data_IF_963734604868
#
_entry.id   IF_963734604868
#
_cell.length_a   1.000
_cell.length_b   1.000
_cell.length_c   1.000
_cell.angle_alpha   90.00
_cell.angle_beta   90.00
_cell.angle_gamma   90.00
#
_symmetry.space_group_name_H-M   'P 1'
#
loop_
_entity.id
_entity.type
_entity.pdbx_description
1 polymer ?
#
# COMPACT_ATOMS: atom_id res chain seq x y z
N UNK A 1 -56.95 -33.41 1.96
CA UNK A 1 -55.96 -32.60 2.19
C UNK A 1 -54.74 -32.69 1.89
N UNK A 2 -54.53 -31.45 0.67
CA UNK A 2 -53.15 -31.54 -0.32
C UNK A 2 -52.62 -30.72 0.29
N UNK A 3 -51.47 -30.50 1.28
CA UNK A 3 -50.87 -28.70 1.77
C UNK A 3 -49.50 -29.12 0.03
N UNK A 4 -49.99 -28.54 -0.79
CA UNK A 4 -48.87 -28.22 -1.95
C UNK A 4 -48.02 -26.87 -0.20
N UNK A 5 -46.67 -27.50 -0.82
CA UNK A 5 -45.41 -26.79 0.05
C UNK A 5 -45.32 -25.34 -1.34
N UNK A 6 -45.72 -24.43 -1.19
CA UNK A 6 -44.91 -22.75 -1.86
C UNK A 6 -43.99 -23.01 -1.05
N UNK A 7 -42.77 -23.55 -1.97
CA UNK A 7 -41.44 -23.26 -1.31
C UNK A 7 -40.67 -21.79 -2.12
N UNK A 8 -41.52 -20.57 -1.66
CA UNK A 8 -41.39 -19.25 -2.27
C UNK A 8 -40.18 -19.30 -3.17
N UNK A 9 -40.66 -18.53 -4.02
CA UNK A 9 -39.59 -18.18 -5.29
C UNK A 9 -37.86 -17.38 -4.17
N UNK A 10 -38.04 -16.83 -3.31
CA UNK A 10 -36.89 -15.86 -2.82
C UNK A 10 -36.02 -17.15 -2.58
N UNK A 11 -36.63 -18.16 -1.68
CA UNK A 11 -35.19 -18.85 -1.42
C UNK A 11 -34.20 -19.67 -2.35
N UNK A 12 -34.35 -19.43 -3.67
CA UNK A 12 -33.70 -19.51 -4.94
C UNK A 12 -32.81 -18.24 -5.19
N UNK A 13 -33.52 -17.09 -4.76
CA UNK A 13 -32.29 -15.59 -5.34
C UNK A 13 -31.51 -15.63 -4.36
N UNK A 14 -31.39 -16.34 -3.32
CA UNK A 14 -30.50 -15.91 -2.52
C UNK A 14 -29.27 -16.90 -2.43
N UNK A 15 -28.98 -17.47 -3.78
CA UNK A 15 -27.95 -18.46 -3.81
C UNK A 15 -27.69 -17.51 -4.98
N UNK A 16 -27.30 -16.72 -5.32
CA UNK A 16 -26.47 -15.57 -6.40
C UNK A 16 -25.21 -15.06 -5.41
N UNK A 17 -23.99 -15.53 -5.80
CA UNK A 17 -23.10 -15.84 -4.88
C UNK A 17 -22.87 -14.09 -5.79
N UNK A 18 -22.90 -13.23 -4.97
CA UNK A 18 -22.53 -11.42 -5.90
C UNK A 18 -21.08 -12.18 -5.74
N UNK A 19 -21.17 -12.16 -7.48
CA UNK A 19 -19.70 -11.79 -8.17
C UNK A 19 -18.96 -10.61 -7.55
N UNK A 20 -17.81 -10.72 -7.28
CA UNK A 20 -17.01 -9.57 -6.83
C UNK A 20 -16.68 -8.65 -7.98
N UNK A 21 -17.10 -7.46 -7.54
CA UNK A 21 -16.86 -6.39 -8.84
C UNK A 21 -15.26 -5.47 -8.40
N UNK A 22 -14.29 -5.16 -9.25
CA UNK A 22 -13.18 -5.08 -8.51
C UNK A 22 -13.72 -3.55 -10.00
N UNK A 23 -13.63 -2.65 -9.03
CA UNK A 23 -13.83 -1.02 -9.72
C UNK A 23 -12.58 -0.09 -9.13
N UNK A 24 -12.23 0.60 -10.09
CA UNK A 24 -11.22 1.65 -9.40
C UNK A 24 -12.15 2.73 -8.53
N UNK A 25 -11.48 3.01 -7.40
CA UNK A 25 -11.79 3.69 -6.16
C UNK A 25 -11.48 5.52 -7.04
N UNK A 26 -12.73 6.28 -7.13
CA UNK A 26 -12.16 7.74 -7.43
C UNK A 26 -10.79 8.28 -6.84
N UNK A 27 -12.00 8.37 -5.05
CA UNK A 27 -11.15 9.24 -4.28
C UNK A 27 -10.52 8.58 -2.92
N UNK A 28 -9.18 8.68 -2.76
CA UNK A 28 -8.83 8.53 -1.80
C UNK A 28 -9.35 8.57 -0.08
N UNK A 29 -9.50 7.72 0.91
CA UNK A 29 -10.07 8.29 2.35
C UNK A 29 -9.25 9.06 2.94
N UNK A 30 -8.43 9.27 2.81
CA UNK A 30 -7.24 10.38 2.80
C UNK A 30 -7.11 11.44 2.08
N UNK A 31 -7.53 13.01 2.89
CA UNK A 31 -7.32 13.87 1.85
C UNK A 31 -5.95 14.47 1.30
N UNK A 32 -5.02 14.12 2.07
CA UNK A 32 -3.42 14.20 1.81
C UNK A 32 -2.64 13.38 3.08
N UNK A 33 -1.19 13.28 2.15
CA UNK A 33 -0.59 12.50 2.71
C UNK A 33 0.75 14.10 3.50
N UNK A 34 1.43 14.46 4.55
CA UNK A 34 2.27 15.47 5.32
C UNK A 34 3.26 14.76 5.65
N UNK A 35 4.64 15.06 5.27
CA UNK A 35 6.14 14.29 5.49
C UNK A 35 6.40 15.18 5.93
N UNK A 36 6.79 14.65 7.13
CA UNK A 36 7.82 15.98 8.17
C UNK A 36 9.18 16.47 7.57
N UNK A 37 9.68 17.10 6.86
CA UNK A 37 10.95 17.36 6.36
C UNK A 37 12.15 17.02 6.75
N UNK A 38 12.43 16.83 7.90
CA UNK A 38 13.37 16.18 8.21
C UNK A 38 13.48 14.56 8.74
N UNK A 39 12.17 13.66 8.53
CA UNK A 39 12.33 12.43 8.61
C UNK A 39 12.17 11.74 6.93
N UNK A 40 11.72 12.53 6.34
CA UNK A 40 11.42 12.58 5.04
C UNK A 40 13.21 12.16 4.32
N UNK A 41 13.70 13.47 4.54
CA UNK A 41 15.18 13.79 4.16
C UNK A 41 16.02 12.43 5.05
N UNK A 42 16.05 11.87 5.80
CA UNK A 42 16.61 11.55 6.57
C UNK A 42 16.58 10.19 5.64
N UNK A 43 15.45 9.67 5.60
CA UNK A 43 14.88 8.57 5.07
C UNK A 43 15.61 8.38 3.35
N UNK A 44 15.36 9.37 2.66
CA UNK A 44 15.90 9.39 1.04
C UNK A 44 17.42 9.51 1.26
N UNK A 45 18.35 10.16 2.33
CA UNK A 45 19.73 10.39 2.33
C UNK A 45 20.32 9.02 2.24
N UNK A 46 19.64 8.20 3.20
CA UNK A 46 20.36 6.77 3.06
C UNK A 46 20.85 6.15 2.03
N UNK A 47 19.21 6.31 1.53
CA UNK A 47 19.08 5.02 0.00
C UNK A 47 20.22 5.50 -1.02
N UNK A 48 20.10 7.52 -1.16
CA UNK A 48 20.79 7.95 -2.19
C UNK A 48 22.88 7.88 -1.89
N UNK A 49 22.91 7.81 -0.70
CA UNK A 49 24.52 8.19 -0.31
C UNK A 49 24.87 6.86 -0.03
N UNK A 50 24.07 5.66 0.30
CA UNK A 50 24.93 4.39 0.56
C UNK A 50 24.24 3.21 -0.15
N UNK A 51 23.14 3.42 -1.00
CA UNK A 51 22.83 2.06 -1.47
C UNK A 51 22.77 2.32 -3.18
N UNK A 52 22.65 3.94 -3.20
CA UNK A 52 22.54 4.27 -4.58
C UNK A 52 21.34 3.64 -5.52
N UNK A 53 20.40 3.58 -4.53
CA UNK A 53 19.10 2.89 -5.01
C UNK A 53 19.19 1.37 -5.13
N UNK A 54 20.58 0.96 -5.12
CA UNK A 54 20.62 -0.62 -5.60
C UNK A 54 20.12 -1.51 -5.14
N UNK A 55 19.21 -1.33 -4.06
CA UNK A 55 18.38 -2.65 -2.88
C UNK A 55 17.24 -1.67 -2.69
N UNK A 56 15.79 -2.13 -2.76
CA UNK A 56 14.39 -1.51 -1.80
C UNK A 56 14.87 -1.32 -0.84
N UNK A 57 13.97 -0.82 0.03
CA UNK A 57 13.94 -0.54 1.49
C UNK A 57 12.59 0.08 1.69
N UNK A 58 12.13 -0.02 2.58
CA UNK A 58 10.76 0.16 3.62
C UNK A 58 10.67 0.62 4.98
N UNK A 59 10.03 1.37 5.04
CA UNK A 59 9.76 1.81 6.59
C UNK A 59 8.19 2.32 6.99
N UNK A 60 7.99 2.09 8.59
CA UNK A 60 6.82 2.21 8.78
C UNK A 60 6.44 3.27 9.26
N UNK A 61 5.12 4.40 8.55
CA UNK A 61 5.19 6.31 9.09
C UNK A 61 4.41 5.76 10.27
N UNK A 62 4.85 6.44 10.56
CA UNK A 62 4.14 7.11 12.37
C UNK A 62 4.01 8.59 12.55
N UNK A 63 2.66 8.93 13.12
CA UNK A 63 2.18 10.04 12.89
C UNK A 63 0.80 10.56 13.43
N UNK A 64 0.26 10.73 13.25
CA UNK A 64 -1.57 11.53 13.25
C UNK A 64 -2.07 11.52 12.34
N UNK A 65 -3.46 11.37 12.14
CA UNK A 65 -4.65 11.58 11.80
C UNK A 65 -5.38 12.73 11.72
N UNK A 66 -5.66 13.88 11.04
CA UNK A 66 -6.53 14.64 11.92
C UNK A 66 -8.18 14.07 11.11
N UNK A 67 -8.79 14.32 12.34
CA UNK A 67 -10.14 14.05 12.12
C UNK A 67 -11.31 14.91 11.19
N UNK A 68 -10.90 16.12 11.30
CA UNK A 68 -11.77 16.70 9.87
C UNK A 68 -11.14 16.71 8.68
N UNK A 69 -10.07 17.40 8.42
CA UNK A 69 -9.43 17.48 6.96
C UNK A 69 -8.94 16.04 6.32
N UNK A 70 -9.22 15.14 7.30
CA UNK A 70 -8.52 13.50 6.91
C UNK A 70 -7.42 13.45 6.31
N UNK A 71 -6.46 14.58 5.99
CA UNK A 71 -4.74 14.71 6.54
C UNK A 71 -4.37 13.76 7.15
N UNK A 72 -2.91 12.95 7.04
CA UNK A 72 -2.60 12.29 7.67
C UNK A 72 -1.08 13.17 7.32
N UNK A 73 -0.74 13.31 8.63
CA UNK A 73 0.61 13.89 9.04
C UNK A 73 1.75 12.68 9.45
N UNK A 74 3.06 12.74 9.12
CA UNK A 74 3.77 11.43 8.75
C UNK A 74 4.89 12.33 9.57
N UNK A 75 4.95 12.33 11.11
CA UNK A 75 6.05 12.88 11.60
C UNK A 75 7.23 11.81 12.20
N UNK A 76 7.31 10.14 12.23
CA UNK A 76 8.69 10.08 11.76
C UNK A 76 8.34 8.94 10.96
N UNK A 77 9.63 7.87 10.93
CA UNK A 77 9.99 7.04 9.94
C UNK A 77 10.55 5.86 11.11
N UNK A 78 10.25 4.63 11.19
CA UNK A 78 10.48 3.43 11.74
C UNK A 78 11.29 2.66 10.87
N UNK A 79 12.36 2.02 10.82
CA UNK A 79 13.20 1.79 9.40
C UNK A 79 13.02 -0.23 10.29
N UNK A 80 11.95 -1.06 9.90
CA UNK A 80 12.43 -3.05 10.45
C UNK A 80 13.64 -3.16 10.12
N UNK A 81 13.76 -4.28 11.02
CA UNK A 81 15.46 -4.97 10.23
C UNK A 81 14.38 -5.70 8.88
N UNK A 82 15.17 -5.67 7.91
CA UNK A 82 14.66 -6.21 6.63
C UNK A 82 16.02 -6.44 5.42
N UNK A 83 15.59 -7.21 4.60
CA UNK A 83 16.46 -7.86 3.62
C UNK A 83 15.75 -6.93 2.09
N UNK A 84 16.75 -5.93 1.57
CA UNK A 84 16.44 -5.43 0.36
C UNK A 84 16.92 -6.33 -1.06
N UNK A 85 16.28 -6.22 -1.76
CA UNK A 85 16.82 -6.63 -2.99
C UNK A 85 16.56 -5.56 -4.33
N UNK A 86 17.16 -5.92 -5.21
CA UNK A 86 16.42 -4.80 -6.49
C UNK A 86 15.44 -4.87 -6.62
N UNK A 87 14.27 -6.00 -6.78
CA UNK A 87 13.29 -5.97 -7.09
C UNK A 87 12.11 -6.17 -5.59
N UNK A 88 12.44 -6.66 -4.18
CA UNK A 88 11.95 -6.60 -3.02
C UNK A 88 12.30 -6.81 -2.11
N UNK A 89 11.58 -5.77 -1.10
CA UNK A 89 12.08 -5.78 0.46
C UNK A 89 11.28 -6.67 1.00
N UNK A 90 11.94 -7.36 2.05
CA UNK A 90 11.49 -8.55 3.06
C UNK A 90 12.13 -7.99 4.08
N UNK A 91 10.43 -7.62 5.29
CA UNK A 91 10.67 -6.90 6.58
C UNK A 91 10.75 -8.01 7.22
N UNK A 92 11.73 -8.22 8.10
CA UNK A 92 12.02 -9.43 9.04
C UNK A 92 11.26 -9.16 9.94
N UNK A 93 10.16 -8.41 10.22
CA UNK A 93 9.72 -8.40 11.69
C UNK A 93 9.76 -9.04 12.72
N UNK A 94 9.76 -7.54 13.66
CA UNK A 94 10.14 -8.11 15.34
C UNK A 94 9.00 -7.54 15.71
N UNK A 95 8.32 -8.88 16.46
CA UNK A 95 6.59 -8.17 17.30
C UNK A 95 7.02 -6.78 18.45
N UNK A 96 8.35 -7.93 19.17
CA UNK A 96 8.65 -7.36 20.34
C UNK A 96 9.53 -5.42 19.84
N UNK A 97 9.53 -5.56 19.13
CA UNK A 97 10.74 -4.21 18.84
C UNK A 97 9.60 -3.12 18.63
N UNK A 98 8.65 -3.74 17.80
CA UNK A 98 7.85 -3.04 16.68
C UNK A 98 6.42 -2.44 18.06
N UNK A 99 6.46 -3.24 19.13
CA UNK A 99 5.40 -2.63 20.24
C UNK A 99 5.97 -2.01 21.30
N UNK A 100 7.33 -1.93 20.98
CA UNK A 100 8.05 -0.56 21.76
C UNK A 100 8.07 0.49 21.00
N UNK A 101 8.17 0.47 20.08
CA UNK A 101 8.38 1.33 18.76
C UNK A 101 6.78 2.43 18.81
N UNK A 102 5.74 1.25 18.89
CA UNK A 102 4.04 2.00 19.20
C UNK A 102 3.82 2.34 20.45
N UNK A 103 4.38 1.55 21.71
CA UNK A 103 4.14 2.34 22.66
C UNK A 103 4.97 4.03 23.10
N UNK A 104 6.08 4.00 22.40
CA UNK A 104 6.58 5.50 22.04
C UNK A 104 6.06 6.36 21.62
N UNK A 105 5.12 5.74 20.25
CA UNK A 105 4.53 6.79 19.40
C UNK A 105 3.05 7.01 19.71
N UNK A 106 2.42 6.02 20.73
CA UNK A 106 1.25 6.57 21.49
C UNK A 106 1.56 7.31 23.18
N UNK A 107 2.72 7.54 23.65
CA UNK A 107 3.06 8.15 24.38
C UNK A 107 3.21 9.66 24.19
N UNK A 108 3.45 10.05 22.46
CA UNK A 108 3.68 11.06 21.85
C UNK A 108 1.89 11.48 21.16
N UNK A 109 1.25 10.48 21.22
CA UNK A 109 0.16 11.17 20.24
C UNK A 109 0.11 10.21 19.22
N UNK A 110 0.90 9.78 18.78
CA UNK A 110 1.45 9.00 17.40
C UNK A 110 0.67 7.69 17.61
N UNK A 111 0.59 7.28 16.34
CA UNK A 111 0.05 6.04 15.59
C UNK A 111 0.45 5.57 14.91
N UNK A 112 1.12 4.16 14.31
CA UNK A 112 1.62 3.94 12.40
C UNK A 112 0.29 3.97 11.77
N UNK A 113 0.82 4.92 10.85
CA UNK A 113 -0.14 5.40 9.63
C UNK A 113 0.20 4.97 8.24
N UNK A 114 0.83 4.25 8.30
CA UNK A 114 1.17 4.04 6.65
C UNK A 114 2.74 3.17 6.57
N UNK A 115 2.80 3.06 5.08
CA UNK A 115 4.29 2.22 4.90
C UNK A 115 5.20 3.19 3.62
N UNK A 116 6.54 3.61 3.56
CA UNK A 116 6.77 3.71 2.80
C UNK A 116 7.45 2.53 2.21
N UNK A 117 8.18 3.16 0.92
CA UNK A 117 9.53 2.00 0.17
C UNK A 117 9.73 2.63 -0.69
N UNK A 118 10.96 2.47 -0.87
CA UNK A 118 12.00 2.98 -2.24
C UNK A 118 11.83 1.91 -3.32
N UNK A 119 11.81 2.50 -4.43
CA UNK A 119 12.08 1.97 -5.76
C UNK A 119 13.50 2.09 -6.58
N UNK A 120 14.09 0.90 -6.88
CA UNK A 120 15.30 0.59 -7.21
C UNK A 120 15.60 0.91 -8.39
N UNK A 121 16.89 2.28 -8.93
CA UNK A 121 17.14 2.69 -9.56
C UNK A 121 17.15 1.41 -10.76
N UNK A 122 17.70 1.46 -11.84
CA UNK A 122 17.06 0.32 -12.98
C UNK A 122 16.02 -0.62 -12.95
N UNK A 123 14.75 -0.48 -12.54
CA UNK A 123 13.98 -1.35 -12.43
C UNK A 123 13.42 -1.36 -13.53
N UNK A 124 13.75 -2.92 -14.26
CA UNK A 124 13.51 -2.70 -15.76
C UNK A 124 12.20 -2.78 -15.68
N UNK A 125 11.29 -2.28 -16.98
CA UNK A 125 10.01 -2.72 -17.45
C UNK A 125 9.45 -4.18 -17.03
N UNK A 126 8.24 -4.67 -16.99
CA UNK A 126 7.72 -5.36 -17.50
C UNK A 126 7.63 -6.04 -19.13
N UNK A 127 8.01 -6.75 -19.51
CA UNK A 127 8.06 -7.27 -20.50
C UNK A 127 6.34 -6.72 -21.53
N UNK A 128 5.47 -6.73 -20.45
CA UNK A 128 4.15 -6.13 -21.14
C UNK A 128 3.95 -4.79 -20.58
N UNK A 129 4.94 -4.03 -19.91
CA UNK A 129 5.32 -2.33 -19.74
C UNK A 129 5.07 -2.03 -18.50
N UNK A 130 4.96 -0.73 -18.39
CA UNK A 130 5.57 0.08 -17.05
C UNK A 130 4.79 -0.52 -16.04
N UNK A 131 4.46 0.36 -15.10
CA UNK A 131 3.50 -0.17 -13.75
C UNK A 131 3.97 0.68 -12.72
N UNK A 132 3.25 1.28 -11.70
CA UNK A 132 3.55 2.20 -11.02
C UNK A 132 4.32 0.87 -9.16
N UNK A 133 3.04 0.13 -9.08
CA UNK A 133 3.31 -0.94 -8.03
C UNK A 133 3.24 -2.23 -8.74
N UNK A 134 4.33 -3.01 -8.40
CA UNK A 134 4.36 -4.96 -8.75
C UNK A 134 3.17 -5.40 -7.62
N UNK A 135 2.90 -6.23 -7.77
CA UNK A 135 1.85 -7.69 -7.53
C UNK A 135 2.65 -7.69 -6.08
N UNK A 136 3.68 -7.76 -5.79
CA UNK A 136 4.22 -8.06 -4.48
C UNK A 136 4.33 -7.03 -3.11
N UNK A 137 4.23 -5.47 -3.61
CA UNK A 137 4.41 -4.17 -3.03
C UNK A 137 3.05 -4.26 -2.92
N UNK A 138 1.98 -4.76 -4.28
CA UNK A 138 0.12 -4.47 -3.68
C UNK A 138 0.25 -5.24 -2.95
N UNK A 139 0.59 -6.35 -2.61
CA UNK A 139 -0.11 -7.40 -1.97
C UNK A 139 0.55 -6.71 -0.25
N UNK A 140 1.90 -6.52 -0.13
CA UNK A 140 2.45 -5.74 0.83
C UNK A 140 2.17 -4.77 1.67
N UNK A 141 1.52 -4.32 0.65
CA UNK A 141 0.86 -2.72 1.07
C UNK A 141 -0.87 -3.14 1.57
N UNK A 142 -1.33 -3.97 0.89
CA UNK A 142 -2.61 -4.61 1.35
C UNK A 142 -2.66 -4.85 2.34
N UNK A 143 -1.83 -5.65 2.53
CA UNK A 143 -1.44 -6.74 4.49
C UNK A 143 -1.09 -5.30 5.02
N UNK A 144 -0.28 -4.48 4.74
CA UNK A 144 0.16 -3.87 6.03
C UNK A 144 -0.87 -2.66 6.11
N UNK A 145 -1.45 -2.22 5.27
CA UNK A 145 -3.14 -1.38 5.31
C UNK A 145 -4.44 -2.34 6.49
N UNK A 146 -4.54 -3.61 5.93
CA UNK A 146 -4.64 -4.37 6.44
C UNK A 146 -5.08 -4.70 8.43
N UNK A 147 -3.45 -4.69 8.68
CA UNK A 147 -3.00 -4.41 10.16
C UNK A 147 -3.21 -3.51 10.63
N UNK A 148 -2.66 -2.33 10.04
CA UNK A 148 -2.53 -0.93 10.55
C UNK A 148 -4.21 -0.16 11.07
N UNK A 149 -5.39 -1.10 10.53
CA UNK A 149 -6.43 -0.93 11.26
C UNK A 149 -7.50 0.37 10.95
N UNK A 150 -6.75 1.38 10.53
CA UNK A 150 -7.29 3.21 10.21
C UNK A 150 -7.76 3.00 8.48
N UNK A 151 -9.26 3.92 8.50
CA UNK A 151 -9.40 4.07 7.17
C UNK A 151 -7.83 4.68 6.05
N UNK A 152 -7.92 5.88 6.88
CA UNK A 152 -6.80 6.86 6.31
C UNK A 152 -5.91 6.40 6.55
N UNK A 153 -5.50 5.41 5.35
CA UNK A 153 -3.53 4.86 5.29
C UNK A 153 -3.30 5.62 3.79
N UNK A 154 -1.46 5.61 4.41
CA UNK A 154 -0.78 5.89 3.46
C UNK A 154 0.03 4.86 2.93
N UNK A 155 0.29 4.48 1.67
CA UNK A 155 1.83 3.98 1.75
C UNK A 155 2.08 4.67 0.25
N UNK A 156 3.42 5.34 0.60
CA UNK A 156 4.09 5.75 0.04
C UNK A 156 5.01 5.42 -0.60
N UNK A 157 6.21 6.25 -1.98
CA UNK A 157 6.96 5.62 -2.81
C UNK A 157 7.95 6.80 -2.88
N UNK A 158 9.17 5.97 -2.51
CA UNK A 158 10.49 7.18 -2.96
C UNK A 158 11.00 6.47 -4.27
N UNK A 159 11.41 7.49 -5.22
CA UNK A 159 11.62 7.11 -6.41
C UNK A 159 12.53 7.76 -6.54
N UNK A 160 14.07 7.58 -7.08
CA UNK A 160 15.16 8.58 -7.84
C UNK A 160 14.80 8.97 -9.21
N UNK A 161 14.50 10.34 -9.68
CA UNK A 161 14.90 10.52 -10.83
C UNK A 161 16.10 11.27 -11.26
N UNK A 162 16.88 10.64 -12.25
CA UNK A 162 17.89 10.61 -12.77
C UNK A 162 17.72 11.99 -13.78
N UNK A 163 18.14 13.18 -13.55
CA UNK A 163 17.27 14.02 -14.86
C UNK A 163 18.86 13.58 -15.76
N UNK A 164 18.36 14.62 -17.18
CA UNK A 164 19.43 14.59 -18.14
C UNK A 164 20.91 15.17 -18.15
N UNK A 165 20.96 15.77 -16.54
CA UNK A 165 22.13 16.61 -16.36
C UNK A 165 23.38 15.10 -15.78
N UNK A 166 22.71 14.91 -15.08
CA UNK A 166 23.08 13.02 -14.35
C UNK A 166 22.70 13.83 -12.84
N UNK A 167 22.29 14.55 -12.80
CA UNK A 167 21.52 14.56 -10.99
C UNK A 167 20.34 14.33 -10.90
N UNK A 168 20.05 13.47 -9.61
CA UNK A 168 19.26 12.50 -9.03
C UNK A 168 18.03 13.30 -8.30
N UNK A 169 17.31 13.75 -8.63
CA UNK A 169 15.83 14.34 -7.74
C UNK A 169 15.21 13.32 -7.32
N UNK A 170 14.92 12.96 -5.53
CA UNK A 170 13.95 12.28 -4.92
C UNK A 170 12.14 12.74 -5.21
N UNK A 171 11.60 11.69 -5.76
CA UNK A 171 10.29 11.95 -6.05
C UNK A 171 9.55 10.71 -4.66
N UNK A 172 8.34 11.79 -4.31
CA UNK A 172 7.75 10.88 -3.60
C UNK A 172 6.29 10.93 -4.33
N UNK A 173 5.57 9.68 -3.83
CA UNK A 173 4.20 9.75 -4.48
C UNK A 173 3.56 9.01 -3.44
N UNK A 174 2.38 8.78 -3.18
CA UNK A 174 1.43 8.66 -1.89
C UNK A 174 0.40 7.94 -2.69
N UNK A 175 -0.19 6.78 -2.01
CA UNK A 175 -0.96 5.98 -2.61
C UNK A 175 -1.91 5.38 -1.40
N UNK A 176 -3.60 5.05 -1.78
CA UNK A 176 -4.13 4.66 -0.31
C UNK A 176 -4.63 3.42 -1.26
N UNK A 177 -4.57 2.05 -0.72
CA UNK A 177 -4.85 0.85 -1.25
C UNK A 177 -6.48 0.76 -1.70
N UNK A 178 -7.19 0.64 -2.32
CA UNK A 178 -8.46 0.55 -2.68
C UNK A 178 -8.81 -0.28 -1.58
N UNK A 179 -10.31 0.14 -1.23
CA UNK A 179 -11.08 -0.31 0.18
C UNK A 179 -11.26 -1.82 -0.55
N UNK A 180 -11.73 -2.31 -2.05
CA UNK A 180 -11.71 -3.52 -2.69
C UNK A 180 -10.37 -4.29 -2.37
N UNK A 181 -9.30 -3.47 -2.92
CA UNK A 181 -8.04 -4.73 -2.46
C UNK A 181 -7.70 -5.31 -1.24
N UNK A 182 -7.95 -4.32 -0.48
CA UNK A 182 -7.88 -4.75 1.32
C UNK A 182 -8.78 -5.55 1.75
N UNK A 183 -9.95 -5.50 0.97
CA UNK A 183 -11.29 -6.41 1.08
C UNK A 183 -10.62 -7.54 0.38
N UNK A 184 -10.32 -7.70 -0.69
CA UNK A 184 -9.91 -8.96 -1.30
C UNK A 184 -8.69 -9.67 -0.25
N UNK A 185 -8.00 -9.39 -0.15
CA UNK A 185 -6.78 -9.49 0.90
C UNK A 185 -7.21 -9.80 2.58
N UNK A 186 -8.41 -9.32 2.79
CA UNK A 186 -8.76 -9.53 4.28
C UNK A 186 -10.21 -11.18 3.89
N UNK A 187 -10.52 -11.00 2.79
CA UNK A 187 -11.45 -12.61 2.64
C UNK A 187 -10.70 -13.55 1.99
N UNK A 188 -9.35 -13.74 1.57
CA UNK A 188 -8.47 -14.49 1.29
C UNK A 188 -8.47 -14.93 -0.25
N UNK A 189 -9.00 -13.44 -1.29
CA UNK A 189 -9.34 -13.41 -2.87
C UNK A 189 -8.19 -13.59 -3.42
N UNK A 190 -7.62 -12.55 -3.11
CA UNK A 190 -5.84 -11.82 -3.19
C UNK A 190 -5.46 -12.97 -3.15
N UNK A 191 -4.48 -13.21 -4.41
CA UNK A 191 -3.20 -14.38 -4.18
C UNK A 191 -1.75 -13.71 -3.18
N UNK A 192 -1.73 -14.57 -2.36
CA UNK A 192 -0.72 -14.07 -1.47
C UNK A 192 0.96 -14.30 -1.89
N UNK A 193 1.05 -15.75 -2.90
CA UNK A 193 2.04 -16.74 -3.23
C UNK A 193 2.85 -15.49 -4.74
N UNK A 194 3.09 -14.79 -4.64
CA UNK A 194 3.69 -14.41 -6.04
C UNK A 194 4.95 -14.93 -6.70
N UNK A 195 4.93 -15.65 -7.82
CA UNK A 195 5.75 -16.20 -8.44
C UNK A 195 6.64 -15.23 -9.13
N UNK A 196 8.09 -15.93 -9.31
CA UNK A 196 9.49 -14.84 -10.00
C UNK A 196 8.66 -14.79 -11.61
N UNK A 197 7.98 -15.90 -12.05
CA UNK A 197 7.40 -15.34 -13.51
C UNK A 197 6.17 -14.87 -13.54
N UNK A 198 5.44 -14.67 -12.61
CA UNK A 198 4.86 -13.85 -12.87
C UNK A 198 4.44 -12.23 -13.40
N UNK A 199 3.36 -12.10 -14.01
CA UNK A 199 3.33 -10.40 -14.92
C UNK A 199 3.36 -9.70 -13.43
N UNK A 200 4.21 -8.66 -13.28
CA UNK A 200 3.93 -7.50 -12.09
C UNK A 200 3.64 -6.85 -12.11
N UNK A 201 2.74 -6.93 -13.15
CA UNK A 201 2.03 -5.41 -13.19
C UNK A 201 0.26 -6.07 -12.89
N UNK A 202 0.33 -7.30 -12.34
CA UNK A 202 -0.98 -8.10 -12.64
C UNK A 202 -0.94 -9.24 -11.30
N UNK A 203 -1.80 -8.68 -10.60
CA UNK A 203 -2.51 -9.38 -8.88
C UNK A 203 -3.66 -10.04 -9.42
N UNK A 204 -2.97 -11.48 -8.48
CA UNK A 204 -3.69 -12.86 -9.24
C UNK A 204 -4.83 -12.99 -8.39
N UNK A 205 -6.07 -13.45 -8.51
CA UNK A 205 -6.70 -13.78 -7.49
C UNK A 205 -7.41 -15.74 -7.34
N UNK A 206 -7.60 -16.11 -6.25
CA UNK A 206 -7.99 -17.30 -5.90
C UNK A 206 -9.46 -17.88 -6.50
N UNK A 207 -10.10 -16.79 -7.14
CA UNK A 207 -11.09 -17.43 -7.46
C UNK A 207 -11.87 -16.25 -8.53
N UNK A 208 -12.89 -15.84 -9.60
CA UNK A 208 -13.10 -15.03 -10.64
C UNK A 208 -13.89 -14.13 -10.03
N UNK A 209 -13.37 -12.88 -10.54
CA UNK A 209 -13.70 -11.42 -10.34
C UNK A 209 -14.11 -10.60 -11.33
N UNK A 210 -14.83 -9.72 -11.38
CA UNK A 210 -15.37 -8.93 -12.07
C UNK A 210 -14.72 -7.66 -12.48
N UNK A 211 -13.44 -7.37 -13.53
CA UNK A 211 -13.11 -6.09 -13.70
C UNK A 211 -12.51 -5.52 -15.12
N UNK A 212 -12.93 -4.19 -15.21
CA UNK A 212 -13.09 -3.75 -16.29
C UNK A 212 -14.33 -4.62 -17.31
N UNK A 213 -15.00 -4.76 -16.24
CA UNK A 213 -16.72 -5.56 -17.44
C UNK A 213 -16.11 -6.92 -18.06
N UNK A 214 -15.11 -7.53 -16.98
CA UNK A 214 -15.02 -8.81 -17.83
C UNK A 214 -14.50 -9.64 -16.79
N UNK A 215 -14.75 -11.32 -16.50
CA UNK A 215 -14.75 -12.07 -15.75
C UNK A 215 -13.53 -12.47 -15.65
N UNK A 216 -12.51 -12.54 -15.04
CA UNK A 216 -10.54 -12.74 -14.69
C UNK A 216 -10.36 -13.38 -13.67
N UNK A 217 -9.16 -14.11 -13.56
CA UNK A 217 -8.34 -14.29 -12.35
C UNK A 217 -6.86 -13.23 -12.23
N UNK A 218 -6.87 -12.23 -13.09
CA UNK A 218 -5.54 -11.39 -12.60
C UNK A 218 -6.65 -9.94 -13.18
N UNK A 219 -6.16 -9.20 -12.18
CA UNK A 219 -6.58 -7.94 -12.20
C UNK A 219 -5.57 -6.85 -12.33
N UNK A 220 -5.07 -5.99 -12.96
CA UNK A 220 -4.38 -4.70 -13.32
C UNK A 220 -3.98 -3.90 -12.03
N UNK A 221 -2.83 -3.97 -11.53
CA UNK A 221 -2.46 -3.16 -10.11
C UNK A 221 -3.35 -2.19 -9.89
N UNK A 222 -3.38 -1.01 -11.26
CA UNK A 222 -4.04 0.06 -11.13
C UNK A 222 -5.25 0.05 -10.55
N UNK A 223 -5.93 -0.55 -10.76
CA UNK A 223 -7.29 -0.93 -10.19
C UNK A 223 -7.24 -1.02 -8.56
N UNK A 224 -6.06 -1.25 -7.79
CA UNK A 224 -5.97 -0.83 -6.26
C UNK A 224 -5.48 0.37 -5.85
N UNK A 225 -4.60 0.82 -6.87
CA UNK A 225 -3.69 2.33 -6.49
C UNK A 225 -4.64 3.85 -6.30
N UNK A 226 -5.08 4.33 -5.22
CA UNK A 226 -5.89 5.47 -4.96
C UNK A 226 -4.33 6.58 -4.82
N UNK A 227 -4.33 7.37 -5.87
CA UNK A 227 -3.44 8.15 -5.43
C UNK A 227 -3.88 9.61 -4.25
N UNK A 228 -2.81 9.77 -3.45
CA UNK A 228 -2.73 10.71 -2.25
C UNK A 228 -2.27 12.33 -2.41
N UNK A 229 -2.14 12.86 -1.94
CA UNK A 229 -2.02 14.37 -2.48
C UNK A 229 -0.73 14.59 -1.31
N UNK A 230 -0.07 15.03 -2.04
CA UNK A 230 1.41 15.33 -0.98
C UNK A 230 1.31 16.75 -0.67
N UNK A 231 1.96 16.74 1.05
CA UNK A 231 2.75 18.18 1.24
C UNK A 231 3.53 17.94 2.17
N UNK A 232 4.59 18.90 2.99
CA UNK A 232 5.39 18.44 3.72
C UNK A 232 4.42 19.80 5.38
N UNK A 233 5.39 19.47 6.29
CA UNK A 233 5.84 20.27 7.14
C UNK A 233 6.78 19.92 8.27
N UNK A 234 6.91 20.75 9.54
CA UNK A 234 8.05 20.59 9.96
C UNK A 234 7.53 20.78 11.54
N UNK A 235 7.72 19.12 11.73
CA UNK A 235 7.29 18.98 13.25
C UNK A 235 8.23 20.00 14.27
N UNK A 236 7.78 20.70 15.20
CA UNK A 236 9.01 21.16 16.41
C UNK A 236 8.01 20.50 17.58
N UNK A 237 8.73 19.86 18.44
CA UNK A 237 8.71 19.45 19.39
C UNK A 237 8.23 20.77 20.10
N UNK A 238 6.68 20.53 21.03
CA UNK A 238 6.93 21.58 21.56
C UNK A 238 7.78 22.10 23.22
N UNK A 239 8.03 23.51 22.83
CA UNK A 239 9.10 23.37 24.08
C UNK A 239 8.69 22.99 25.67
#
# INVERSE_FOLDING_TARGET
>A
MGVRADGSSKDRENLITRQIRVTRQENALCAAASFDRDAANAFQLYDAKFLDFGVKRAGFLYGRVDAETKDVFVDFIYEPPQQGSEDVVHLLRDPDEEARVDTIAEGLGMRWVGLVFTQAVGRKPSETGEYTMSNREVMQAAQLQAEGGIPKWVTAIVKLEVGDDGTGDVHFEAFQMSEICVKLFKDGVLETEVQDADDPRLSKMRKEVVAGGKDTMEVDNDFFLVPVKISDHQFTSLK
#
